data_IF_002444505782
#
_entry.id   IF_002444505782
#
_cell.length_a   1.000
_cell.length_b   1.000
_cell.length_c   1.000
_cell.angle_alpha   90.00
_cell.angle_beta   90.00
_cell.angle_gamma   90.00
#
_symmetry.space_group_name_H-M   'P 1'
#
loop_
_entity.id
_entity.type
_entity.pdbx_description
1 polymer ?
#
# COMPACT_ATOMS: atom_id res chain seq x y z
N UNK A 1 11.71 15.81 17.61
CA UNK A 1 13.64 15.01 16.70
C UNK A 1 13.90 16.64 16.20
N UNK A 2 14.98 16.44 16.29
CA UNK A 2 15.98 18.20 15.37
C UNK A 2 15.92 17.10 13.92
N UNK A 3 15.68 17.92 13.26
CA UNK A 3 15.45 17.77 11.69
C UNK A 3 17.01 17.14 10.77
N UNK A 4 17.88 17.77 11.85
CA UNK A 4 19.58 17.17 11.31
C UNK A 4 19.30 15.69 11.31
N UNK A 5 18.75 15.09 12.05
CA UNK A 5 18.85 13.73 11.74
C UNK A 5 17.95 12.73 10.88
N UNK A 6 17.15 13.62 10.38
CA UNK A 6 16.56 13.26 8.87
C UNK A 6 16.81 12.43 7.98
N UNK A 7 16.92 11.13 7.33
CA UNK A 7 17.19 10.48 6.37
C UNK A 7 16.55 10.81 5.11
N UNK A 8 17.13 10.92 3.80
CA UNK A 8 16.64 10.53 2.67
C UNK A 8 17.16 9.86 1.59
N UNK A 9 15.97 9.23 1.67
CA UNK A 9 15.80 7.87 0.85
C UNK A 9 15.29 8.17 -0.29
N UNK A 10 15.47 6.76 -1.40
CA UNK A 10 14.71 7.12 -2.68
C UNK A 10 13.98 5.39 -2.73
N UNK A 11 12.79 5.61 -3.28
CA UNK A 11 11.84 4.46 -3.44
C UNK A 11 11.01 4.79 -4.93
N UNK A 12 11.06 3.55 -5.35
CA UNK A 12 9.67 4.05 -6.42
C UNK A 12 8.30 3.78 -5.78
N UNK A 13 7.27 4.40 -6.21
CA UNK A 13 6.22 4.96 -5.64
C UNK A 13 5.31 4.56 -7.32
N UNK A 14 4.57 3.42 -7.03
CA UNK A 14 3.96 3.50 -8.38
C UNK A 14 4.33 3.30 -9.62
N UNK A 15 5.46 3.33 -10.05
CA UNK A 15 6.44 3.23 -10.68
C UNK A 15 7.06 4.33 -11.22
N UNK A 16 6.89 5.54 -10.27
CA UNK A 16 7.97 6.38 -10.11
C UNK A 16 8.66 6.65 -9.11
N UNK A 17 10.40 7.05 -9.38
CA UNK A 17 11.58 7.02 -8.68
C UNK A 17 11.41 8.23 -7.74
N UNK A 18 11.24 8.52 -6.22
CA UNK A 18 10.86 9.44 -5.55
C UNK A 18 11.87 9.76 -4.61
N UNK A 19 12.63 10.92 -4.46
CA UNK A 19 13.84 11.14 -3.34
C UNK A 19 12.73 11.67 -2.08
N UNK A 20 12.51 11.37 -0.74
CA UNK A 20 11.85 11.82 0.25
C UNK A 20 12.70 11.98 1.83
N UNK A 21 12.98 13.32 1.95
CA UNK A 21 13.42 13.02 3.47
C UNK A 21 12.75 12.87 4.41
N UNK A 22 12.99 12.37 5.06
CA UNK A 22 11.85 11.79 6.45
C UNK A 22 12.39 11.22 7.69
N UNK A 23 12.05 11.87 8.58
CA UNK A 23 12.53 11.20 10.39
C UNK A 23 12.62 9.72 10.43
N UNK A 24 13.78 9.83 11.28
CA UNK A 24 13.63 8.18 11.03
C UNK A 24 12.69 6.98 12.42
N UNK A 25 11.74 8.11 12.57
CA UNK A 25 10.81 7.56 13.40
C UNK A 25 9.14 7.58 12.77
N UNK A 26 9.67 8.17 11.20
CA UNK A 26 8.03 7.99 10.16
C UNK A 26 7.68 6.72 9.70
N UNK A 27 6.25 6.40 10.08
CA UNK A 27 5.69 5.73 10.02
C UNK A 27 5.35 6.17 8.15
N UNK A 28 5.22 4.71 7.68
CA UNK A 28 5.13 4.78 6.12
C UNK A 28 3.93 5.13 5.70
N UNK A 29 3.24 5.09 6.17
CA UNK A 29 1.54 5.34 6.14
C UNK A 29 1.51 7.07 6.12
N UNK A 30 2.08 7.64 7.18
CA UNK A 30 2.47 9.14 7.01
C UNK A 30 2.32 9.09 5.62
N UNK A 31 3.92 9.35 5.43
CA UNK A 31 4.69 9.65 4.47
C UNK A 31 4.30 9.46 3.05
N UNK A 32 3.77 8.18 2.77
CA UNK A 32 2.37 7.98 1.92
C UNK A 32 1.37 8.84 1.38
N UNK A 33 0.53 9.39 2.81
CA UNK A 33 -0.10 10.00 2.34
C UNK A 33 -0.16 11.70 2.18
N UNK A 34 1.35 12.16 2.62
CA UNK A 34 2.21 13.04 2.38
C UNK A 34 2.29 13.06 1.35
N UNK A 35 2.70 12.08 0.00
CA UNK A 35 2.67 12.04 -0.90
C UNK A 35 1.31 12.45 -2.11
N UNK A 36 0.04 12.59 -1.58
CA UNK A 36 -1.04 12.33 -1.87
C UNK A 36 -1.56 10.58 -2.12
N UNK A 37 -0.98 9.83 -1.39
CA UNK A 37 -1.35 8.47 -1.91
C UNK A 37 -2.57 7.92 -1.36
N UNK A 38 -3.75 8.95 -0.66
CA UNK A 38 -4.48 8.55 0.26
C UNK A 38 -5.17 8.03 0.24
N UNK A 39 -5.39 6.67 -0.59
CA UNK A 39 -5.86 5.25 -0.62
C UNK A 39 -5.09 4.36 0.80
N UNK A 40 -4.34 5.21 1.23
CA UNK A 40 -3.61 4.35 2.30
C UNK A 40 -4.38 4.97 3.80
N UNK A 41 -5.01 4.41 4.51
CA UNK A 41 -5.82 4.98 5.48
C UNK A 41 -5.59 4.68 6.75
N UNK A 42 -5.87 5.74 7.76
CA UNK A 42 -5.54 5.19 9.33
C UNK A 42 -7.16 4.77 9.87
N UNK A 43 -6.69 3.58 9.96
CA UNK A 43 -8.05 3.14 10.64
C UNK A 43 -7.39 2.53 12.23
N UNK A 44 -7.02 1.79 12.43
CA UNK A 44 -6.13 1.21 13.98
C UNK A 44 -4.91 1.84 14.32
N UNK A 45 -3.85 1.97 13.29
CA UNK A 45 -2.52 2.53 13.60
C UNK A 45 -1.83 1.38 14.57
N UNK A 46 -2.41 -0.12 14.94
CA UNK A 46 -1.79 -1.00 15.48
C UNK A 46 -1.59 -2.33 14.83
N UNK A 47 -1.67 -2.17 13.53
CA UNK A 47 -1.57 -3.10 12.36
C UNK A 47 -2.93 -4.43 12.57
N UNK A 48 -3.87 -4.03 12.90
CA UNK A 48 -4.63 -4.87 12.87
C UNK A 48 -5.88 -5.19 12.06
N UNK A 49 -6.25 -3.71 11.47
CA UNK A 49 -6.99 -3.44 10.56
C UNK A 49 -6.70 -3.34 8.98
N UNK A 50 -5.51 -3.67 8.54
CA UNK A 50 -5.28 -3.67 7.33
C UNK A 50 -5.62 -2.57 6.47
N UNK A 51 -6.14 -1.31 6.58
CA UNK A 51 -6.70 -0.49 6.13
C UNK A 51 -5.09 0.44 5.47
N UNK A 52 -4.53 0.25 5.67
CA UNK A 52 -3.17 0.93 5.45
C UNK A 52 -2.26 -0.03 4.56
N UNK A 53 -2.58 -1.34 4.10
CA UNK A 53 -1.66 -2.32 3.29
C UNK A 53 -1.51 -1.61 2.45
N UNK A 54 -0.07 -1.70 1.90
CA UNK A 54 0.29 -1.60 0.34
C UNK A 54 1.30 -2.66 0.24
N UNK A 55 1.54 -2.72 -1.34
CA UNK A 55 2.62 -3.85 -1.70
C UNK A 55 4.15 -3.16 -1.11
N UNK A 56 4.71 -3.59 -1.12
CA UNK A 56 6.96 -3.92 -1.18
C UNK A 56 7.19 -4.64 -1.02
N UNK A 57 7.80 -4.35 -2.63
CA UNK A 57 8.70 -5.57 -3.31
C UNK A 57 7.79 -6.75 -3.25
N UNK A 58 6.40 -6.36 -3.35
CA UNK A 58 5.75 -7.69 -3.76
C UNK A 58 5.04 -8.12 -2.87
N UNK A 59 5.52 -7.85 -1.16
CA UNK A 59 4.70 -8.45 -0.07
C UNK A 59 3.64 -7.45 0.26
N UNK A 60 2.36 -8.18 0.78
CA UNK A 60 1.43 -7.24 1.29
C UNK A 60 2.38 -6.52 2.86
N UNK A 61 2.06 -5.10 3.39
CA UNK A 61 2.74 -4.78 4.34
C UNK A 61 1.45 -3.89 5.45
N UNK A 62 1.45 -3.50 6.31
CA UNK A 62 0.94 -2.89 7.33
C UNK A 62 1.90 -1.71 7.04
N UNK A 63 1.55 -0.57 6.29
CA UNK A 63 2.34 0.74 6.54
C UNK A 63 2.12 1.50 7.80
N UNK A 64 1.26 1.45 8.69
CA UNK A 64 1.08 1.79 9.91
C UNK A 64 2.43 1.19 10.92
N UNK A 65 3.14 -0.03 10.77
CA UNK A 65 3.63 -0.73 11.49
C UNK A 65 5.16 -1.00 10.96
N UNK A 66 5.47 -0.19 9.54
CA UNK A 66 6.55 0.10 8.72
C UNK A 66 7.26 1.57 9.02
N UNK A 67 8.63 1.56 9.58
CA UNK A 67 9.28 2.69 9.30
C UNK A 67 9.33 3.57 7.74
N UNK A 68 9.26 4.65 7.62
CA UNK A 68 9.49 5.46 6.04
C UNK A 68 10.84 4.87 6.11
N UNK A 69 11.60 5.27 6.95
CA UNK A 69 13.34 4.53 6.54
C UNK A 69 13.91 3.30 6.16
N UNK A 70 12.84 2.22 6.70
CA UNK A 70 12.90 1.22 5.73
C UNK A 70 12.45 0.78 3.92
N UNK A 71 11.84 2.23 3.81
CA UNK A 71 11.29 1.84 2.14
C UNK A 71 12.59 2.31 0.95
N UNK A 72 13.68 2.52 1.64
CA UNK A 72 14.44 3.10 1.09
C UNK A 72 15.24 1.67 0.03
N UNK A 73 15.33 2.03 -1.48
CA UNK A 73 15.12 1.15 -2.25
C UNK A 73 14.45 0.32 -2.85
N UNK A 74 13.33 0.55 -2.19
CA UNK A 74 11.85 -1.11 -2.36
C UNK A 74 11.31 -0.42 -3.61
N UNK A 75 10.01 -0.77 -4.19
CA UNK A 75 9.19 -0.61 -5.06
C UNK A 75 7.86 -0.42 -4.01
N UNK A 76 7.42 0.54 -4.35
CA UNK A 76 5.70 0.51 -3.38
C UNK A 76 4.60 0.80 -4.35
N UNK A 77 3.68 0.07 -3.83
CA UNK A 77 2.62 0.00 -4.88
C UNK A 77 1.23 -0.36 -4.03
N UNK A 78 0.57 1.09 -4.43
CA UNK A 78 -0.84 1.21 -3.49
C UNK A 78 -1.60 1.30 -4.39
N UNK A 79 -3.11 1.35 -4.15
CA UNK A 79 -3.92 0.74 -4.97
C UNK A 79 -4.75 1.83 -6.19
N UNK A 80 -3.73 3.83 -5.64
CA UNK A 80 -4.01 4.59 -7.23
C UNK A 80 -3.13 3.68 -8.11
N UNK A 81 -1.79 3.66 -7.70
CA UNK A 81 -0.76 2.79 -8.85
C UNK A 81 -1.30 1.44 -9.44
N UNK A 82 -2.34 0.61 -9.09
CA UNK A 82 -3.28 -0.42 -9.85
C UNK A 82 -3.91 -0.21 -10.79
N UNK A 83 -4.32 1.29 -11.27
CA UNK A 83 -4.99 1.62 -12.38
C UNK A 83 -4.07 1.95 -13.11
N UNK A 84 -4.49 1.51 -14.28
CA UNK A 84 -4.08 1.38 -15.88
C UNK A 84 -4.24 1.96 -16.96
N UNK A 85 -3.70 3.62 -17.49
CA UNK A 85 -4.57 3.96 -19.03
C UNK A 85 -5.93 4.58 -18.56
N UNK A 86 -6.29 5.12 -16.75
CA UNK A 86 -7.48 4.91 -16.48
C UNK A 86 -8.37 4.18 -16.15
N UNK A 87 -8.33 3.02 -16.25
CA UNK A 87 -8.97 1.43 -16.56
C UNK A 87 -8.56 0.85 -14.80
N UNK A 88 -9.45 0.60 -13.93
CA UNK A 88 -9.27 -0.26 -12.78
C UNK A 88 -8.42 -1.75 -13.47
N UNK A 89 -7.82 -2.42 -12.82
CA UNK A 89 -7.42 -3.44 -12.44
C UNK A 89 -8.66 -4.56 -12.38
N UNK A 90 -8.42 -5.57 -12.83
CA UNK A 90 -9.01 -6.84 -12.70
C UNK A 90 -9.36 -7.13 -10.90
N UNK A 91 -9.17 -6.71 -10.41
CA UNK A 91 -9.33 -6.77 -8.86
C UNK A 91 -10.12 -5.76 -8.37
N UNK A 92 -9.98 -4.52 -8.89
CA UNK A 92 -10.44 -3.29 -7.86
C UNK A 92 -12.25 -3.29 -9.04
N UNK A 93 -11.98 -3.73 -10.07
CA UNK A 93 -12.88 -4.25 -11.07
C UNK A 93 -13.96 -4.83 -10.57
N UNK A 94 -13.44 -6.10 -10.03
CA UNK A 94 -14.38 -7.24 -9.65
C UNK A 94 -14.72 -6.54 -8.11
N UNK A 95 -14.67 -5.99 -6.88
CA UNK A 95 -14.92 -5.06 -6.04
C UNK A 95 -15.87 -4.39 -6.30
N UNK A 96 -16.30 -3.54 -7.28
CA UNK A 96 -16.70 -2.81 -8.11
C UNK A 96 -18.50 -3.64 -8.19
N UNK A 97 -17.88 -4.74 -9.16
CA UNK A 97 -18.97 -5.09 -9.71
C UNK A 97 -19.96 -6.46 -8.34
N UNK A 98 -19.17 -6.82 -7.78
CA UNK A 98 -20.03 -7.45 -6.81
C UNK A 98 -20.47 -7.00 -5.68
N UNK A 99 -20.36 -5.75 -5.72
CA UNK A 99 -21.43 -4.80 -4.32
C UNK A 99 -20.31 -5.16 -3.14
N UNK A 100 -18.92 -5.51 -3.15
CA UNK A 100 -18.80 -5.79 -1.32
C UNK A 100 -18.06 -4.60 -0.93
N UNK A 101 -18.80 -3.47 -1.50
CA UNK A 101 -17.95 -1.82 -1.18
C UNK A 101 -19.26 -1.07 -0.24
N UNK A 102 -18.56 -1.20 1.30
CA UNK A 102 -20.00 -0.19 1.31
C UNK A 102 -19.55 1.43 1.43
N UNK A 103 -18.91 1.92 2.73
CA UNK A 103 -18.30 3.05 3.05
C UNK A 103 -17.25 3.17 2.00
N UNK A 104 -16.16 2.30 1.58
CA UNK A 104 -15.00 2.27 0.74
C UNK A 104 -13.38 2.54 1.80
N UNK A 105 -14.39 2.61 3.12
CA UNK A 105 -12.41 3.14 3.60
C UNK A 105 -11.72 2.18 3.68
N UNK A 106 -12.04 0.46 3.98
CA UNK A 106 -11.25 -0.59 3.84
C UNK A 106 -11.02 -1.12 2.44
N UNK A 107 -11.55 -0.61 1.79
CA UNK A 107 -12.00 -1.20 0.14
C UNK A 107 -10.21 -0.89 -0.22
N UNK A 108 -9.51 -0.22 0.12
CA UNK A 108 -7.98 0.40 -1.02
C UNK A 108 -6.86 -1.15 -0.14
N UNK A 109 -7.10 -1.10 0.95
CA UNK A 109 -6.53 -1.71 1.91
C UNK A 109 -6.38 -3.76 1.32
N UNK A 110 -7.95 -3.96 1.28
CA UNK A 110 -8.27 -4.81 0.66
C UNK A 110 -7.75 -5.45 -0.79
N UNK A 111 -7.88 -4.51 -1.05
CA UNK A 111 -7.76 -4.41 -3.01
C UNK A 111 -6.25 -4.58 -2.95
N UNK A 112 -5.22 -4.40 -2.41
CA UNK A 112 -4.00 -4.31 -2.06
C UNK A 112 -3.54 -5.93 -1.63
N UNK A 113 -4.50 -6.19 -0.48
CA UNK A 113 -4.26 -7.42 0.21
C UNK A 113 -4.70 -9.12 -0.78
N UNK A 114 -5.60 -8.84 -1.85
CA UNK A 114 -6.18 -9.69 -2.64
C UNK A 114 -5.21 -9.77 -3.78
N UNK A 115 -4.58 -8.66 -4.48
CA UNK A 115 -3.72 -8.26 -5.02
C UNK A 115 -2.30 -9.17 -5.16
N UNK A 116 -1.76 -9.02 -4.32
CA UNK A 116 -1.09 -9.92 -3.42
C UNK A 116 -1.08 -11.48 -3.10
N UNK A 117 -2.09 -11.70 -2.49
CA UNK A 117 -2.52 -13.49 -2.32
C UNK A 117 -2.98 -13.84 -4.10
N UNK A 118 -3.48 -13.08 -5.39
CA UNK A 118 -3.20 -13.45 -6.27
C UNK A 118 -2.18 -13.78 -7.48
N UNK A 119 -1.25 -12.70 -6.72
CA UNK A 119 0.15 -12.71 -7.51
C UNK A 119 0.99 -13.81 -7.03
N UNK A 120 0.87 -13.90 -5.85
CA UNK A 120 1.43 -14.92 -5.30
C UNK A 120 1.30 -16.81 -5.06
N UNK A 121 -0.21 -16.76 -5.52
CA UNK A 121 -0.86 -18.22 -6.29
C UNK A 121 -1.24 -18.09 -8.03
N UNK A 122 -0.51 -17.37 -8.37
CA UNK A 122 -0.77 -17.29 -10.05
C UNK A 122 -0.48 -18.92 -10.81
N UNK A 123 -2.04 -19.04 -11.33
CA UNK A 123 -2.12 -19.98 -11.94
C UNK A 123 -2.65 -21.24 -11.18
N UNK A 124 -3.10 -20.81 -9.71
CA UNK A 124 -3.50 -21.86 -9.22
C UNK A 124 -4.69 -21.97 -8.60
N UNK A 125 -5.61 -22.60 -8.59
CA UNK A 125 -7.11 -22.44 -7.95
C UNK A 125 -7.19 -22.19 -6.44
N UNK A 126 -7.17 -21.07 -5.73
CA UNK A 126 -7.35 -20.75 -4.39
C UNK A 126 -8.69 -21.06 -4.08
N UNK A 127 -8.62 -22.45 -2.81
CA UNK A 127 -9.39 -22.46 -1.73
C UNK A 127 -9.14 -21.34 -0.51
N UNK A 128 -10.48 -21.74 0.42
CA UNK A 128 -10.99 -21.18 1.63
C UNK A 128 -9.89 -21.01 2.67
N UNK A 129 -8.89 -22.10 2.42
CA UNK A 129 -8.00 -22.57 3.17
C UNK A 129 -6.61 -21.68 3.12
N UNK A 130 -6.56 -21.24 1.75
CA UNK A 130 -5.98 -20.02 1.41
C UNK A 130 -5.63 -18.58 1.06
#
# INVERSE_FOLDING_TARGET
MNIKEWKTISCTLNGQVRELTVSPAARLSDVLREQGLISVKHGCSVGECGACTVLIDGIAVDTCLYLAVWADGKQIRTAEGEMKHGKPSAVQQAYADSGAVQCGFCTPGLIMMTTALLEKHKGQTLTIRQ
#
